data_IF_293603535739
#
_entry.id   IF_293603535739
#
_cell.length_a   1.000
_cell.length_b   1.000
_cell.length_c   1.000
_cell.angle_alpha   90.00
_cell.angle_beta   90.00
_cell.angle_gamma   90.00
#
_symmetry.space_group_name_H-M   'P 1'
#
loop_
_entity.id
_entity.type
_entity.pdbx_description
1 polymer ?
#
# COMPACT_ATOMS: atom_id res chain seq x y z
N UNK A 1 44.45 39.68 10.57
CA UNK A 1 43.49 39.06 9.95
C UNK A 1 43.78 37.55 9.75
N UNK A 2 42.74 36.55 10.32
CA UNK A 2 43.33 35.46 10.24
C UNK A 2 42.60 35.03 9.08
N UNK A 3 43.01 34.09 8.06
CA UNK A 3 43.14 33.16 6.98
C UNK A 3 42.29 32.24 7.54
N UNK A 4 41.27 31.67 7.05
CA UNK A 4 40.34 30.42 7.29
C UNK A 4 41.02 29.62 5.84
N UNK A 5 41.78 28.58 6.23
CA UNK A 5 42.35 27.57 4.96
C UNK A 5 40.97 26.72 4.66
N UNK A 6 41.00 26.74 3.35
CA UNK A 6 40.05 26.12 2.37
C UNK A 6 40.41 24.93 3.08
N UNK A 7 39.19 24.31 3.45
CA UNK A 7 39.20 22.56 3.94
C UNK A 7 39.19 21.59 2.07
N UNK A 8 40.38 22.03 1.87
CA UNK A 8 39.77 20.29 0.67
C UNK A 8 39.68 19.15 1.21
N UNK A 9 38.05 18.92 0.88
CA UNK A 9 37.59 16.95 1.10
C UNK A 9 38.16 16.35 0.12
N UNK A 10 39.08 15.95 0.68
CA UNK A 10 39.40 14.16 -0.44
C UNK A 10 38.45 13.48 -0.83
N UNK A 11 38.49 13.18 -1.88
CA UNK A 11 37.13 12.83 -3.13
C UNK A 11 37.43 11.39 -2.54
N UNK A 12 36.13 10.44 -1.74
CA UNK A 12 36.01 9.26 -1.41
C UNK A 12 34.87 8.43 -2.47
N UNK A 13 35.94 8.21 -3.33
CA UNK A 13 34.93 7.13 -4.70
C UNK A 13 33.44 6.46 -4.31
N UNK A 14 34.30 5.74 -3.47
CA UNK A 14 32.91 4.84 -2.54
C UNK A 14 32.00 5.70 -1.98
N UNK A 15 32.33 7.32 -1.63
CA UNK A 15 31.11 7.95 -0.78
C UNK A 15 29.81 7.43 -1.11
N UNK A 16 29.26 7.48 -2.90
CA UNK A 16 27.96 7.36 -3.56
C UNK A 16 27.77 5.70 -3.15
N UNK A 17 28.44 4.89 -3.26
CA UNK A 17 28.47 3.76 -3.02
C UNK A 17 27.54 3.55 -0.96
N UNK A 18 28.64 4.37 -0.49
CA UNK A 18 28.42 3.95 0.92
C UNK A 18 27.13 4.62 1.38
N UNK A 19 26.68 6.00 0.58
CA UNK A 19 25.34 6.28 0.70
C UNK A 19 24.11 5.81 0.54
N UNK A 20 24.08 5.10 -0.98
CA UNK A 20 23.16 4.25 -1.60
C UNK A 20 22.91 2.79 -0.29
N UNK A 21 24.22 2.48 0.27
CA UNK A 21 23.83 1.43 1.16
C UNK A 21 23.22 1.95 3.16
N UNK A 22 23.73 2.97 3.22
CA UNK A 22 23.29 3.76 4.38
C UNK A 22 21.79 4.27 4.10
N UNK A 23 21.50 4.55 2.72
CA UNK A 23 20.14 5.23 2.28
C UNK A 23 19.10 3.88 2.26
N UNK A 24 19.53 2.75 1.90
CA UNK A 24 18.78 0.94 1.79
C UNK A 24 18.38 0.25 3.00
N UNK A 25 18.79 0.69 4.28
CA UNK A 25 19.06 0.48 5.44
C UNK A 25 18.29 1.85 6.79
N UNK A 26 17.45 2.66 6.15
CA UNK A 26 16.65 3.63 6.90
C UNK A 26 15.20 3.19 6.22
N UNK A 27 14.52 3.57 7.50
CA UNK A 27 12.88 3.50 7.54
C UNK A 27 12.57 4.31 6.53
N UNK A 28 11.62 3.94 5.42
CA UNK A 28 11.15 4.44 4.66
C UNK A 28 9.96 4.09 4.67
N UNK A 29 8.83 5.03 4.60
CA UNK A 29 7.32 5.47 4.06
C UNK A 29 7.07 5.20 3.14
N UNK A 30 6.17 3.81 2.46
CA UNK A 30 5.69 3.55 1.44
C UNK A 30 4.36 3.25 1.43
N UNK A 31 3.60 4.09 0.65
CA UNK A 31 2.38 4.48 0.56
C UNK A 31 1.76 3.75 -1.16
N UNK A 32 0.50 3.38 -1.20
CA UNK A 32 -0.32 3.50 -2.34
C UNK A 32 -1.85 3.74 -1.87
N UNK A 33 -2.18 4.07 -3.70
CA UNK A 33 -3.97 4.11 -2.86
C UNK A 33 -4.46 3.72 -4.39
N UNK A 34 -5.82 3.13 -3.77
CA UNK A 34 -6.44 2.89 -4.93
C UNK A 34 -7.76 2.89 -4.60
N UNK A 35 -8.75 2.48 -5.71
CA UNK A 35 -10.44 2.80 -5.56
C UNK A 35 -10.50 1.28 -5.78
N UNK A 36 -10.98 0.63 -4.35
CA UNK A 36 -11.46 -0.68 -3.96
C UNK A 36 -12.46 -1.05 -4.80
N UNK A 37 -13.33 -0.49 -5.85
CA UNK A 37 -14.08 -1.07 -6.69
C UNK A 37 -13.80 -0.96 -8.00
N UNK A 38 -13.09 -0.05 -8.11
CA UNK A 38 -12.05 -0.17 -9.59
C UNK A 38 -11.16 -1.64 -9.59
N UNK A 39 -10.60 -1.42 -8.26
CA UNK A 39 -9.55 -2.62 -8.31
C UNK A 39 -10.18 -3.92 -8.71
N UNK A 40 -11.37 -4.34 -8.25
CA UNK A 40 -12.09 -5.73 -8.39
C UNK A 40 -12.39 -5.46 -9.75
N UNK A 41 -13.37 -4.60 -10.60
CA UNK A 41 -13.72 -4.21 -11.59
C UNK A 41 -12.82 -4.84 -12.42
N UNK A 42 -11.57 -4.11 -12.83
CA UNK A 42 -10.80 -3.92 -13.92
C UNK A 42 -9.61 -5.04 -13.56
N UNK A 43 -9.27 -5.42 -12.80
CA UNK A 43 -8.74 -7.11 -12.32
C UNK A 43 -9.11 -8.24 -13.06
N UNK A 44 -10.30 -7.77 -12.15
CA UNK A 44 -11.27 -9.09 -12.73
C UNK A 44 -11.43 -9.04 -13.88
N UNK A 45 -12.64 -8.00 -14.60
CA UNK A 45 -12.62 -7.74 -15.73
C UNK A 45 -11.28 -7.99 -16.94
N UNK A 46 -10.40 -7.40 -16.68
CA UNK A 46 -9.27 -8.20 -17.78
C UNK A 46 -8.73 -9.58 -17.40
N UNK A 47 -9.01 -10.15 -16.26
CA UNK A 47 -8.41 -11.34 -16.32
C UNK A 47 -9.13 -12.41 -17.25
N UNK A 48 -10.31 -11.61 -17.01
CA UNK A 48 -12.40 -13.04 -17.64
C UNK A 48 -11.52 -12.34 -18.96
N UNK A 49 -11.80 -11.38 -19.47
CA UNK A 49 -11.47 -11.10 -21.03
C UNK A 49 -10.11 -11.85 -21.54
N UNK A 50 -8.96 -11.87 -20.83
CA UNK A 50 -7.83 -13.29 -21.28
C UNK A 50 -8.02 -14.46 -21.18
N UNK A 51 -9.06 -14.56 -20.47
CA UNK A 51 -8.94 -16.35 -19.50
C UNK A 51 -7.70 -16.78 -18.65
N UNK A 52 -7.65 -16.35 -18.26
CA UNK A 52 -7.03 -15.75 -17.11
C UNK A 52 -7.45 -16.45 -15.60
N UNK A 53 -7.15 -17.67 -15.01
CA UNK A 53 -8.03 -17.85 -13.98
C UNK A 53 -7.05 -17.66 -12.78
N UNK A 54 -5.66 -17.89 -12.83
CA UNK A 54 -4.57 -18.05 -11.84
C UNK A 54 -4.51 -15.94 -11.20
N UNK A 55 -4.26 -15.32 -10.17
CA UNK A 55 -4.53 -14.60 -10.08
C UNK A 55 -3.07 -14.00 -10.35
N UNK A 56 -2.63 -15.15 -9.89
CA UNK A 56 -0.80 -15.02 -9.97
C UNK A 56 -0.04 -14.36 -11.07
N UNK A 57 -1.18 -15.01 -11.95
CA UNK A 57 -0.27 -14.80 -13.66
C UNK A 57 -1.16 -13.32 -14.04
N UNK A 58 -1.81 -12.39 -13.08
CA UNK A 58 -1.98 -10.74 -13.44
C UNK A 58 -0.42 -10.43 -13.95
N UNK A 59 -0.42 -9.65 -15.35
CA UNK A 59 1.15 -9.05 -15.64
C UNK A 59 0.85 -7.70 -14.68
N UNK A 60 2.06 -7.48 -14.20
CA UNK A 60 2.30 -6.15 -13.54
C UNK A 60 1.61 -4.86 -14.29
N UNK A 61 1.97 -4.71 -15.03
CA UNK A 61 1.18 -3.24 -16.12
C UNK A 61 -0.38 -3.06 -15.84
N UNK A 62 -1.22 -3.97 -15.87
CA UNK A 62 -2.42 -4.11 -15.43
C UNK A 62 -2.85 -3.88 -13.23
N UNK A 63 -1.70 -4.32 -13.05
CA UNK A 63 -1.76 -4.19 -11.78
C UNK A 63 -1.55 -2.42 -11.83
N UNK A 64 -0.47 -2.42 -12.32
CA UNK A 64 -0.10 -0.44 -11.76
C UNK A 64 -0.89 0.34 -12.42
N UNK A 65 -1.90 0.14 -13.05
CA UNK A 65 -3.27 1.07 -13.74
C UNK A 65 -3.73 1.40 -12.87
N UNK A 66 -4.14 0.41 -11.72
CA UNK A 66 -5.40 0.76 -10.37
C UNK A 66 -5.04 0.84 -9.43
N UNK A 67 -3.72 0.67 -8.87
CA UNK A 67 -2.86 1.15 -7.81
C UNK A 67 -1.66 1.84 -7.95
N UNK A 68 -1.74 3.58 -7.45
CA UNK A 68 -0.87 4.12 -7.22
C UNK A 68 0.07 4.69 -6.29
N UNK A 69 0.97 4.99 -6.58
CA UNK A 69 1.93 4.83 -5.18
C UNK A 69 3.44 4.06 -5.41
N UNK A 70 4.20 3.94 -4.32
CA UNK A 70 5.46 3.80 -4.43
C UNK A 70 5.57 2.48 -3.39
N UNK A 71 4.62 1.74 -2.91
CA UNK A 71 4.74 0.60 -2.45
C UNK A 71 3.89 -0.64 -2.93
N UNK A 72 3.61 -0.21 -4.40
CA UNK A 72 2.96 -1.10 -4.99
C UNK A 72 4.44 -1.99 -5.92
N UNK A 73 5.22 -0.73 -6.13
CA UNK A 73 6.26 -1.31 -6.85
C UNK A 73 7.37 -2.63 -5.49
N UNK A 74 7.54 -1.69 -4.59
CA UNK A 74 8.13 -3.16 -3.36
C UNK A 74 6.96 -4.26 -3.31
N UNK A 75 5.88 -4.28 -3.41
CA UNK A 75 5.03 -5.57 -3.35
C UNK A 75 5.25 -6.42 -4.64
N UNK A 76 4.97 -6.05 -5.94
CA UNK A 76 5.30 -6.95 -6.72
C UNK A 76 6.56 -7.32 -7.61
N UNK A 77 7.77 -6.67 -6.71
CA UNK A 77 8.94 -7.41 -7.10
C UNK A 77 9.55 -7.81 -5.80
N UNK A 78 8.85 -7.74 -4.73
CA UNK A 78 9.66 -7.83 -3.05
C UNK A 78 10.56 -7.66 -2.93
N UNK A 79 10.80 -6.29 -2.76
CA UNK A 79 11.62 -5.67 -2.69
C UNK A 79 12.08 -5.07 -0.80
N UNK A 80 11.43 -5.41 -0.30
CA UNK A 80 10.73 -5.15 1.40
C UNK A 80 10.64 -6.87 1.97
N UNK A 81 10.94 -6.63 3.47
CA UNK A 81 10.16 -7.61 3.65
C UNK A 81 9.04 -8.59 3.85
N UNK A 82 8.76 -9.66 3.67
CA UNK A 82 7.23 -10.25 3.39
C UNK A 82 6.48 -9.61 4.78
N UNK A 83 6.68 -9.35 5.37
CA UNK A 83 5.61 -9.13 6.55
C UNK A 83 6.26 -8.04 7.16
N UNK A 84 4.88 -7.07 7.22
CA UNK A 84 4.80 -5.60 7.60
C UNK A 84 3.77 -5.08 8.45
N UNK A 85 4.10 -4.16 9.03
CA UNK A 85 2.95 -3.53 9.79
C UNK A 85 1.80 -2.77 9.30
N UNK A 86 0.89 -2.86 8.90
CA UNK A 86 -0.26 -2.63 7.56
C UNK A 86 -0.71 -0.93 8.43
N UNK A 87 -1.32 -0.53 8.13
CA UNK A 87 -1.88 0.95 8.08
C UNK A 87 -2.34 0.59 6.91
N UNK A 88 -3.70 0.87 6.99
CA UNK A 88 -4.82 1.36 5.96
C UNK A 88 -5.88 2.11 6.51
N UNK A 89 -6.12 3.55 5.26
CA UNK A 89 -7.32 4.47 5.77
C UNK A 89 -8.42 3.80 4.04
N UNK A 90 -9.43 4.22 4.85
CA UNK A 90 -10.52 3.45 3.59
C UNK A 90 -11.81 4.98 3.56
N UNK A 91 -11.79 5.86 3.00
CA UNK A 91 -12.83 6.09 2.96
C UNK A 91 -14.15 5.75 2.01
N UNK A 92 -15.52 5.54 2.46
CA UNK A 92 -16.39 4.75 1.45
C UNK A 92 -17.61 5.78 1.68
N UNK A 93 -17.80 5.99 0.40
CA UNK A 93 -18.94 7.05 -0.37
C UNK A 93 -20.24 6.47 -0.56
N UNK A 94 -21.10 7.08 0.16
CA UNK A 94 -22.44 6.70 0.03
C UNK A 94 -23.40 7.92 -0.37
N UNK A 95 -24.78 7.46 -1.34
CA UNK A 95 -25.70 8.33 -2.21
C UNK A 95 -26.94 7.71 -1.59
N UNK A 96 -27.62 8.60 -1.34
CA UNK A 96 -28.70 8.20 -0.69
C UNK A 96 -29.83 8.60 -1.85
N UNK A 97 -30.65 7.78 -2.82
CA UNK A 97 -31.37 8.55 -4.19
C UNK A 97 -32.44 9.28 -3.88
N UNK A 98 -32.96 8.49 -2.73
CA UNK A 98 -34.91 9.04 -2.05
C UNK A 98 -34.28 10.14 -1.03
N UNK A 99 -33.26 10.83 -0.65
CA UNK A 99 -33.07 11.81 0.11
C UNK A 99 -32.02 13.20 -0.69
N UNK A 100 -31.27 12.02 -1.76
CA UNK A 100 -30.19 13.18 -2.22
C UNK A 100 -29.20 13.82 -1.71
N UNK A 101 -28.66 12.66 -0.57
CA UNK A 101 -27.91 13.15 0.02
C UNK A 101 -26.65 12.44 0.19
N UNK A 102 -25.16 12.75 0.64
CA UNK A 102 -24.38 12.03 0.56
C UNK A 102 -23.35 11.83 1.65
N UNK A 103 -23.44 10.41 2.16
CA UNK A 103 -22.31 10.59 3.23
C UNK A 103 -20.89 10.06 3.02
N UNK A 104 -19.51 9.95 4.01
CA UNK A 104 -18.58 9.22 3.77
C UNK A 104 -18.34 8.93 5.26
N UNK A 105 -18.20 7.20 5.29
CA UNK A 105 -17.81 6.59 6.59
C UNK A 105 -15.93 6.52 5.87
N UNK A 106 -15.50 7.09 7.09
CA UNK A 106 -14.27 6.71 7.34
C UNK A 106 -13.37 5.55 8.31
N UNK A 107 -12.90 4.90 7.57
CA UNK A 107 -12.07 3.51 8.89
C UNK A 107 -10.72 3.57 8.75
N UNK A 108 -10.19 3.38 9.89
CA UNK A 108 -8.60 2.78 9.59
C UNK A 108 -8.33 1.79 10.53
N UNK A 109 -7.19 0.66 10.18
CA UNK A 109 -6.92 -0.22 10.68
C UNK A 109 -5.07 -0.19 11.08
N UNK A 110 -4.88 -0.13 12.16
CA UNK A 110 -3.18 -0.35 12.45
C UNK A 110 -3.02 -1.88 12.65
N UNK A 111 -2.24 -2.59 11.84
CA UNK A 111 -2.15 -3.87 11.76
C UNK A 111 -0.97 -4.37 11.96
N UNK A 112 -0.67 -5.86 13.75
CA UNK A 112 0.54 -5.76 13.94
C UNK A 112 1.03 -6.33 12.52
N UNK A 113 2.37 -6.83 12.80
CA UNK A 113 2.91 -7.46 11.80
C UNK A 113 2.67 -8.90 11.39
N UNK A 114 2.79 -8.78 10.23
CA UNK A 114 2.24 -10.07 8.93
C UNK A 114 2.26 -9.80 7.66
N UNK A 115 1.83 -11.09 7.16
CA UNK A 115 2.22 -10.49 5.31
C UNK A 115 0.96 -10.23 4.63
N UNK A 116 1.09 -9.89 3.69
CA UNK A 116 0.21 -9.07 2.57
C UNK A 116 -1.35 -9.97 2.79
N UNK A 117 -0.97 -11.14 1.97
CA UNK A 117 -1.97 -12.41 1.97
C UNK A 117 -2.69 -12.17 3.42
N UNK A 118 -2.24 -12.59 4.61
CA UNK A 118 -3.12 -12.62 6.12
C UNK A 118 -3.44 -11.44 5.97
N UNK A 119 -2.89 -10.21 5.83
CA UNK A 119 -3.96 -8.83 5.56
C UNK A 119 -5.10 -8.69 5.33
N UNK A 120 -4.56 -9.46 3.79
CA UNK A 120 -6.29 -9.32 2.78
C UNK A 120 -7.20 -9.91 2.93
N UNK A 121 -6.87 -11.45 3.43
CA UNK A 121 -7.61 -12.79 3.10
C UNK A 121 -8.19 -12.82 4.52
N UNK A 122 -7.58 -12.64 5.46
CA UNK A 122 -7.13 -13.66 7.23
C UNK A 122 -6.39 -14.37 7.60
N UNK A 123 -6.11 -14.65 8.72
CA UNK A 123 -5.44 -15.60 9.23
C UNK A 123 -5.83 -15.99 11.14
N UNK A 124 -5.77 -17.58 10.79
CA UNK A 124 -6.76 -18.11 12.11
C UNK A 124 -5.17 -18.34 12.97
N UNK A 125 -4.30 -17.68 12.90
CA UNK A 125 -2.91 -17.40 13.98
C UNK A 125 -2.59 -16.45 14.31
N UNK A 126 -3.08 -15.30 13.61
CA UNK A 126 -2.80 -13.54 14.08
C UNK A 126 -4.28 -12.85 14.77
N UNK A 127 -3.70 -12.12 15.92
CA UNK A 127 -5.10 -12.06 16.60
C UNK A 127 -4.86 -10.31 16.67
N UNK A 128 -5.61 -9.39 16.56
CA UNK A 128 -5.51 -8.48 16.37
C UNK A 128 -6.78 -7.62 17.66
N UNK A 129 -6.04 -6.49 18.26
CA UNK A 129 -6.27 -6.18 19.70
C UNK A 129 -7.31 -5.24 19.26
N UNK A 130 -8.78 -5.61 19.77
CA UNK A 130 -9.92 -4.22 19.39
C UNK A 130 -10.39 -3.14 20.64
N UNK A 131 -9.26 -3.04 21.37
CA UNK A 131 -9.50 -2.47 23.11
C UNK A 131 -10.03 -2.93 23.91
N UNK A 132 -10.27 -2.03 25.64
CA UNK A 132 -10.42 -3.26 26.27
C UNK A 132 -9.98 -4.33 26.50
N UNK A 133 -8.55 -4.94 25.76
CA UNK A 133 -7.80 -6.30 25.90
C UNK A 133 -9.13 -7.38 25.40
N UNK A 134 -9.62 -7.11 24.63
CA UNK A 134 -10.26 -8.14 23.89
C UNK A 134 -9.46 -8.41 22.63
N UNK A 135 -8.93 -9.64 22.18
CA UNK A 135 -8.48 -9.47 21.10
C UNK A 135 -9.12 -10.88 20.41
N UNK A 136 -9.18 -10.90 18.86
CA UNK A 136 -10.03 -11.29 17.91
C UNK A 136 -9.35 -11.79 16.77
N UNK A 137 -9.57 -13.16 16.15
CA UNK A 137 -8.73 -13.30 14.93
C UNK A 137 -9.03 -12.16 14.04
N UNK A 138 -7.97 -12.00 12.95
CA UNK A 138 -8.21 -11.41 12.05
C UNK A 138 -8.66 -11.84 10.74
N UNK A 139 -10.15 -11.36 10.29
CA UNK A 139 -11.03 -12.44 8.99
C UNK A 139 -10.74 -12.20 7.86
N UNK A 140 -9.85 -10.61 8.01
CA UNK A 140 -9.21 -10.02 6.38
C UNK A 140 -9.91 -8.76 6.55
N UNK A 141 -9.15 -7.95 5.35
CA UNK A 141 -10.43 -6.51 5.38
C UNK A 141 -11.36 -6.37 5.08
N UNK A 142 -11.65 -7.43 4.23
CA UNK A 142 -13.26 -7.17 3.06
C UNK A 142 -14.05 -7.65 4.38
N UNK A 143 -14.06 -8.62 5.29
CA UNK A 143 -14.47 -9.31 5.82
C UNK A 143 -15.31 -8.26 7.30
N UNK A 144 -13.78 -7.47 7.48
CA UNK A 144 -13.26 -6.61 8.65
C UNK A 144 -14.48 -5.44 8.44
N UNK A 145 -13.93 -4.51 7.35
CA UNK A 145 -14.47 -3.56 6.46
C UNK A 145 -16.00 -3.12 6.06
N UNK A 146 -16.07 -4.55 5.68
CA UNK A 146 -17.71 -4.96 5.34
C UNK A 146 -18.62 -4.42 7.12
N UNK A 147 -18.45 -5.07 7.82
CA UNK A 147 -19.27 -5.77 9.25
C UNK A 147 -19.19 -4.19 9.71
N UNK A 148 -18.16 -2.95 9.87
CA UNK A 148 -17.79 -2.42 10.79
C UNK A 148 -18.92 -1.24 9.84
N UNK A 149 -19.18 -1.21 8.38
CA UNK A 149 -19.47 -0.15 7.36
C UNK A 149 -21.32 -0.40 7.67
N UNK A 150 -21.44 -2.23 7.82
CA UNK A 150 -22.76 -2.61 8.15
C UNK A 150 -23.52 -1.87 9.45
N UNK A 151 -23.05 -1.29 10.20
CA UNK A 151 -23.23 -1.25 11.80
C UNK A 151 -23.31 0.59 11.66
N UNK A 152 -22.47 1.41 10.90
CA UNK A 152 -22.32 2.70 10.56
C UNK A 152 -23.48 3.13 9.35
N UNK A 153 -23.52 2.81 8.69
CA UNK A 153 -24.50 3.68 7.69
C UNK A 153 -25.95 3.00 7.53
N UNK A 154 -26.77 4.23 7.24
CA UNK A 154 -28.11 4.22 8.10
C UNK A 154 -28.67 3.58 6.45
N UNK A 155 -30.28 2.55 6.44
CA UNK A 155 -30.58 2.35 5.40
C UNK A 155 -30.73 3.18 4.41
N UNK A 156 -31.11 2.93 3.57
CA UNK A 156 -30.70 3.83 1.88
C UNK A 156 -30.27 4.70 1.52
N UNK A 157 -28.92 4.35 2.07
CA UNK A 157 -27.33 4.94 1.77
C UNK A 157 -26.96 3.83 0.74
N UNK A 158 -26.62 3.94 -0.23
CA UNK A 158 -25.73 2.72 -1.67
C UNK A 158 -24.68 3.22 -1.46
N UNK A 159 -23.15 2.45 -1.21
CA UNK A 159 -22.31 2.55 -2.07
C UNK A 159 -22.16 2.83 -3.02
N UNK A 160 -21.45 3.99 -3.10
CA UNK A 160 -20.87 4.47 -4.80
C UNK A 160 -18.90 4.20 -5.21
N UNK A 161 -18.79 4.29 -4.04
CA UNK A 161 -17.09 3.52 -4.32
C UNK A 161 -16.55 3.84 -2.68
N UNK A 162 -15.04 2.93 -2.29
CA UNK A 162 -14.96 3.63 -1.84
C UNK A 162 -13.12 3.92 -1.98
N UNK A 163 -12.39 4.80 -1.64
CA UNK A 163 -10.95 5.13 -2.08
C UNK A 163 -10.03 4.66 -0.76
N UNK A 164 -9.01 3.61 -0.93
CA UNK A 164 -8.24 3.35 0.12
C UNK A 164 -6.97 3.78 -0.08
N UNK A 165 -6.03 3.84 1.08
CA UNK A 165 -4.23 4.39 1.28
C UNK A 165 -4.02 3.38 2.22
N UNK A 166 -2.92 2.53 1.78
CA UNK A 166 -2.11 1.28 2.40
C UNK A 166 -0.53 1.54 2.47
N UNK A 167 -0.48 1.76 3.77
CA UNK A 167 0.96 2.09 3.85
C UNK A 167 1.73 1.40 4.87
N UNK A 168 3.22 1.37 4.58
CA UNK A 168 3.99 0.69 5.82
C UNK A 168 5.40 1.71 5.95
N UNK A 169 6.26 1.21 7.10
CA UNK A 169 7.37 2.13 7.09
C UNK A 169 8.56 0.89 7.33
N UNK A 170 8.93 0.69 6.49
CA UNK A 170 10.00 -0.67 6.37
C UNK A 170 11.69 -0.18 5.81
N UNK A 171 12.40 -1.12 5.68
CA UNK A 171 13.22 -0.95 5.21
C UNK A 171 13.79 -1.50 3.82
N UNK A 172 14.35 -1.63 3.20
CA UNK A 172 14.65 -2.42 1.87
C UNK A 172 15.35 -3.51 2.51
N UNK A 173 15.28 -5.21 1.63
CA UNK A 173 15.98 -5.74 2.00
C UNK A 173 16.83 -6.09 1.80
N UNK A 174 17.80 -5.79 0.93
CA UNK A 174 19.20 -5.14 0.58
C UNK A 174 19.27 -4.04 -0.35
N UNK A 175 20.66 -3.57 -0.45
CA UNK A 175 21.15 -2.56 -1.81
C UNK A 175 20.36 -2.54 -3.26
N UNK A 176 20.70 -3.52 -3.25
CA UNK A 176 20.26 -4.12 -4.83
C UNK A 176 18.87 -3.38 -4.89
N UNK A 177 18.06 -3.90 -3.89
CA UNK A 177 16.47 -3.69 -3.94
C UNK A 177 16.20 -2.10 -4.14
N UNK A 178 17.09 -1.60 -3.10
CA UNK A 178 16.72 -0.11 -2.97
C UNK A 178 16.86 0.61 -4.64
N UNK A 179 17.98 0.15 -5.02
CA UNK A 179 18.51 0.33 -6.53
C UNK A 179 17.23 0.76 -7.53
N UNK A 180 16.95 -0.73 -7.83
CA UNK A 180 15.98 -1.64 -8.61
C UNK A 180 14.31 -0.58 -8.10
N UNK A 181 14.09 -0.65 -6.96
CA UNK A 181 12.85 0.83 -6.69
C UNK A 181 13.03 2.27 -6.69
N UNK A 182 14.62 2.89 -7.13
CA UNK A 182 14.60 3.68 -7.46
C UNK A 182 14.08 4.20 -9.21
N UNK A 183 15.05 3.06 -9.96
CA UNK A 183 15.14 3.18 -11.25
C UNK A 183 13.69 2.78 -11.57
N UNK A 184 12.57 1.54 -11.05
CA UNK A 184 11.43 1.08 -11.43
C UNK A 184 10.46 2.55 -11.14
N UNK A 185 11.02 3.99 -9.91
CA UNK A 185 10.19 5.00 -9.45
C UNK A 185 10.39 5.91 -10.82
N UNK A 186 11.33 6.11 -11.05
CA UNK A 186 11.85 7.18 -11.82
C UNK A 186 11.51 6.55 -13.00
N UNK A 187 11.21 5.32 -13.82
CA UNK A 187 11.02 5.01 -15.24
C UNK A 187 9.29 4.90 -15.11
N UNK A 188 8.47 4.78 -14.00
CA UNK A 188 7.32 5.23 -13.83
C UNK A 188 6.65 7.11 -13.87
N UNK A 189 7.31 7.56 -13.22
CA UNK A 189 7.46 8.92 -13.50
C UNK A 189 7.33 9.84 -14.42
N UNK A 190 8.33 9.45 -15.25
CA UNK A 190 9.11 9.51 -16.62
C UNK A 190 7.91 9.43 -17.60
N UNK A 191 7.11 7.89 -17.83
CA UNK A 191 5.91 7.61 -18.71
C UNK A 191 4.78 8.12 -17.97
N UNK A 192 4.27 9.13 -16.96
CA UNK A 192 3.40 9.56 -16.35
C UNK A 192 2.69 8.65 -15.78
N UNK A 193 2.49 7.69 -15.46
CA UNK A 193 1.72 6.72 -14.40
C UNK A 193 1.84 7.28 -13.32
N UNK A 194 1.33 7.89 -12.42
CA UNK A 194 1.11 8.46 -11.23
C UNK A 194 2.28 7.89 -10.41
N UNK A 195 2.91 8.33 -9.85
CA UNK A 195 3.75 8.19 -8.67
C UNK A 195 2.91 8.18 -7.41
#
# INVERSE_FOLDING_TARGET
MCSMKKRNKKYNPNKLAQKYVADAHKMHTLEMTFNIDEVNDSIDSWRASNGLVEKEHTPKHVVYEVYHGDLIICLKNLLIPLEQEWFLGVDSHYFNYETEEVLTVPFQFQMPLMSFEEFRFGSELIKVDRGHGVKTRWKGINEELNKLLEEEVPQGFERIRSDALLRVITKFNNVTDYLYFKEAKMARELLGVAA
#
